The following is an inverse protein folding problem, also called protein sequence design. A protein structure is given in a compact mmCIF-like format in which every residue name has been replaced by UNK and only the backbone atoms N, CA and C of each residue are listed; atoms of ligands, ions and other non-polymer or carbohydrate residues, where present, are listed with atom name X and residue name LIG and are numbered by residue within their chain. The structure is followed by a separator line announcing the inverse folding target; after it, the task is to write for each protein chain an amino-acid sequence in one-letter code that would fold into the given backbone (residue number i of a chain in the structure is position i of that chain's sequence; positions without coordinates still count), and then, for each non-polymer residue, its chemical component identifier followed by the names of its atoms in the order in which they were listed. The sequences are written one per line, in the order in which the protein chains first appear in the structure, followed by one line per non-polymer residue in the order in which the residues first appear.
data_IF_398753790374
#
_entry.id   IF_398753790374
#
_cell.length_a   1.000
_cell.length_b   1.000
_cell.length_c   1.000
_cell.angle_alpha   90.00
_cell.angle_beta   90.00
_cell.angle_gamma   90.00
#
_symmetry.space_group_name_H-M   'P 1'
#
loop_
_entity.id
_entity.type
_entity.pdbx_description
1 polymer ?
#
# COMPACT_ATOMS: atom_id res chain seq x y z
N UNK A 1 -54.37 -9.42 20.99
CA UNK A 1 -53.00 -8.31 21.26
C UNK A 1 -52.58 -9.35 22.33
N UNK A 2 -50.68 -9.34 22.48
CA UNK A 2 -50.09 -9.40 23.00
C UNK A 2 -48.70 -10.88 22.99
N UNK A 3 -48.33 -10.60 21.30
CA UNK A 3 -47.47 -11.81 21.36
C UNK A 3 -45.99 -10.81 20.93
N UNK A 4 -45.52 -10.05 21.71
CA UNK A 4 -43.94 -9.52 21.72
C UNK A 4 -43.28 -9.21 23.40
N UNK A 5 -42.91 -10.36 23.73
CA UNK A 5 -41.94 -9.54 24.92
C UNK A 5 -41.07 -11.49 25.24
N UNK A 6 -40.68 -12.40 24.49
CA UNK A 6 -40.05 -13.66 24.64
C UNK A 6 -38.96 -14.52 23.70
N UNK A 7 -38.11 -13.25 23.39
CA UNK A 7 -37.25 -13.27 22.49
C UNK A 7 -35.58 -12.30 23.38
N UNK A 8 -35.32 -12.08 24.19
CA UNK A 8 -34.32 -11.25 24.44
C UNK A 8 -33.45 -11.80 25.57
N UNK A 9 -34.04 -13.05 26.66
CA UNK A 9 -33.10 -13.84 27.20
C UNK A 9 -32.55 -15.14 26.54
N UNK A 10 -32.11 -15.41 25.85
CA UNK A 10 -31.17 -16.10 25.12
C UNK A 10 -30.26 -15.58 24.73
N UNK A 11 -29.42 -14.49 24.63
CA UNK A 11 -28.18 -14.04 24.32
C UNK A 11 -27.26 -13.75 25.02
N UNK A 12 -27.88 -13.68 26.32
CA UNK A 12 -27.46 -13.05 27.75
C UNK A 12 -26.53 -14.32 28.42
N UNK A 13 -26.66 -15.74 28.03
CA UNK A 13 -26.20 -16.72 28.38
C UNK A 13 -24.68 -17.46 28.50
N UNK A 14 -24.10 -16.75 27.00
CA UNK A 14 -23.15 -17.45 26.34
C UNK A 14 -21.52 -16.79 26.66
N UNK A 15 -21.75 -16.05 27.27
CA UNK A 15 -20.46 -14.87 27.43
C UNK A 15 -19.73 -15.50 29.09
N UNK A 16 -20.39 -16.33 29.78
CA UNK A 16 -20.05 -16.68 31.23
C UNK A 16 -18.76 -17.76 31.05
N UNK A 17 -18.42 -18.44 29.46
CA UNK A 17 -17.50 -19.86 29.63
C UNK A 17 -16.32 -19.41 28.63
N UNK A 18 -15.55 -18.07 28.97
CA UNK A 18 -14.38 -17.80 28.62
C UNK A 18 -13.55 -18.31 30.18
N UNK A 19 -12.38 -19.05 30.11
CA UNK A 19 -11.74 -19.34 31.48
C UNK A 19 -11.07 -17.86 30.95
N UNK A 20 -10.85 -17.51 32.62
CA UNK A 20 -9.83 -16.44 32.40
C UNK A 20 -8.61 -16.85 32.70
N UNK A 21 -7.88 -16.76 31.86
CA UNK A 21 -6.51 -17.07 31.37
C UNK A 21 -6.02 -15.43 31.37
N UNK A 22 -5.84 -14.90 32.87
CA UNK A 22 -4.88 -13.24 33.08
C UNK A 22 -3.22 -14.28 32.29
N UNK A 23 -2.99 -13.74 31.24
CA UNK A 23 -1.99 -13.35 30.61
C UNK A 23 -2.05 -11.79 29.92
N UNK A 24 -1.44 -10.75 30.49
CA UNK A 24 -1.55 -10.05 30.41
C UNK A 24 -0.65 -9.63 28.51
N UNK A 25 -1.25 -9.78 27.66
CA UNK A 25 -1.85 -9.60 26.61
C UNK A 25 -2.78 -8.99 26.29
N UNK A 26 -3.09 -7.81 25.68
CA UNK A 26 -4.40 -6.73 25.83
C UNK A 26 -4.34 -7.26 24.16
N UNK A 27 -5.78 -7.77 24.08
CA UNK A 27 -6.12 -8.25 22.72
C UNK A 27 -6.15 -7.47 21.79
N UNK A 28 -5.85 -6.16 21.90
CA UNK A 28 -6.87 -5.00 20.97
C UNK A 28 -4.93 -4.61 20.14
N UNK A 29 -4.05 -4.85 21.26
CA UNK A 29 -2.72 -4.43 21.01
C UNK A 29 -2.35 -5.32 19.83
N UNK A 30 -2.46 -6.82 19.94
CA UNK A 30 -2.09 -7.64 18.71
C UNK A 30 -3.10 -7.69 17.49
N UNK A 31 -4.34 -7.10 17.99
CA UNK A 31 -5.37 -6.69 16.49
C UNK A 31 -5.25 -5.60 15.89
N UNK A 32 -4.50 -4.48 16.30
CA UNK A 32 -3.56 -3.36 16.41
C UNK A 32 -2.29 -3.30 15.51
N UNK A 33 -1.56 -3.84 16.14
CA UNK A 33 -0.50 -4.85 15.57
C UNK A 33 -0.47 -5.23 14.14
N UNK A 34 -1.27 -6.12 14.09
CA UNK A 34 -1.99 -6.92 12.86
C UNK A 34 -2.46 -5.57 12.04
N UNK A 35 -3.48 -4.99 11.85
CA UNK A 35 -3.82 -3.95 11.05
C UNK A 35 -2.31 -2.85 10.77
N UNK A 36 -1.78 -2.86 11.22
CA UNK A 36 -0.60 -1.71 11.05
C UNK A 36 0.08 -2.91 10.29
N UNK A 37 0.39 -4.05 10.18
CA UNK A 37 1.37 -5.12 9.35
C UNK A 37 0.21 -5.09 8.16
N UNK A 38 -0.80 -5.09 8.01
CA UNK A 38 -1.56 -5.05 6.86
C UNK A 38 -1.66 -3.61 6.13
N UNK A 39 -1.08 -2.71 6.98
CA UNK A 39 -1.72 -1.28 6.14
C UNK A 39 0.06 -1.39 5.49
N UNK A 40 0.93 -2.05 5.49
CA UNK A 40 2.61 -2.31 4.80
C UNK A 40 2.50 -1.51 3.57
N UNK A 41 3.30 -0.83 2.99
CA UNK A 41 3.77 -0.77 1.51
C UNK A 41 3.74 -2.37 0.82
N UNK A 42 4.51 -2.70 1.74
CA UNK A 42 4.59 -4.14 0.88
C UNK A 42 3.44 -5.24 1.17
N UNK A 43 2.95 -5.06 2.20
CA UNK A 43 1.64 -5.81 2.41
C UNK A 43 0.50 -5.52 1.07
N UNK A 44 0.38 -4.65 1.20
CA UNK A 44 -0.25 -3.75 -0.43
C UNK A 44 -0.10 -3.59 -1.46
N UNK A 45 1.60 -3.57 -1.75
CA UNK A 45 1.61 -3.42 -2.87
C UNK A 45 2.39 -4.62 -3.29
N UNK A 46 2.40 -5.94 -2.50
CA UNK A 46 3.07 -7.35 -3.13
C UNK A 46 1.78 -7.95 -3.54
N UNK A 47 2.08 -8.49 -4.84
CA UNK A 47 1.57 -8.91 -5.10
C UNK A 47 0.13 -8.28 -6.27
N UNK A 48 0.09 -6.92 -6.25
CA UNK A 48 -0.54 -5.89 -7.16
C UNK A 48 0.21 -5.23 -8.14
N UNK A 49 1.56 -4.95 -8.29
CA UNK A 49 2.13 -5.01 -9.47
C UNK A 49 3.28 -6.09 -9.24
N UNK A 50 3.59 -6.46 -10.59
CA UNK A 50 4.83 -7.34 -11.01
C UNK A 50 5.94 -6.51 -11.13
N UNK A 51 7.14 -6.79 -10.89
CA UNK A 51 8.35 -7.00 -11.95
C UNK A 51 7.93 -6.25 -13.55
N UNK A 52 7.28 -7.11 -14.02
CA UNK A 52 6.93 -7.22 -15.49
C UNK A 52 6.10 -6.55 -16.25
N UNK A 53 5.09 -5.85 -14.87
CA UNK A 53 4.24 -4.62 -15.21
C UNK A 53 5.45 -3.51 -15.43
N UNK A 54 6.71 -3.16 -14.50
CA UNK A 54 7.33 -1.94 -14.32
C UNK A 54 7.83 -2.27 -15.99
N UNK A 55 8.67 -3.44 -16.12
CA UNK A 55 9.46 -3.55 -17.33
C UNK A 55 8.31 -2.67 -18.73
N UNK A 56 7.44 -3.42 -18.44
CA UNK A 56 6.31 -2.55 -19.72
C UNK A 56 6.27 -1.44 -19.66
N UNK A 57 5.97 -0.37 -18.67
CA UNK A 57 5.90 0.90 -18.42
C UNK A 57 6.93 1.51 -18.87
N UNK A 58 8.07 1.09 -18.47
CA UNK A 58 9.69 1.54 -18.64
C UNK A 58 10.07 1.56 -19.82
N UNK A 59 9.50 0.53 -20.94
CA UNK A 59 9.78 0.07 -22.11
C UNK A 59 8.76 0.80 -22.91
N UNK A 60 7.27 1.45 -22.77
CA UNK A 60 6.70 2.27 -23.52
C UNK A 60 6.87 4.02 -22.93
N UNK A 61 7.67 3.80 -22.00
CA UNK A 61 8.08 5.41 -21.83
C UNK A 61 9.32 5.85 -22.88
N UNK A 62 10.47 4.98 -22.50
CA UNK A 62 11.35 4.96 -23.44
C UNK A 62 10.79 4.81 -25.24
N UNK A 63 10.19 4.05 -25.65
CA UNK A 63 9.42 4.18 -26.39
C UNK A 63 9.02 5.38 -27.25
N UNK A 64 7.98 6.06 -26.06
CA UNK A 64 7.72 7.29 -25.84
C UNK A 64 8.23 8.70 -26.46
N UNK A 65 9.56 8.65 -25.31
CA UNK A 65 10.24 9.72 -25.28
C UNK A 65 11.55 9.55 -26.79
N UNK A 66 11.76 8.84 -27.28
CA UNK A 66 12.14 8.34 -28.42
C UNK A 66 11.30 9.04 -29.50
N UNK A 67 10.20 8.67 -29.90
CA UNK A 67 8.81 9.04 -30.73
C UNK A 67 8.78 10.63 -30.44
N UNK A 68 8.29 10.80 -29.87
CA UNK A 68 8.30 12.46 -29.30
C UNK A 68 9.51 13.22 -29.59
N UNK A 69 10.69 12.63 -29.06
CA UNK A 69 11.77 13.55 -30.01
C UNK A 69 11.67 13.68 -31.68
N UNK A 70 11.51 12.98 -32.56
CA UNK A 70 11.02 13.33 -33.50
C UNK A 70 9.56 13.85 -33.92
N UNK A 71 8.77 14.11 -33.30
CA UNK A 71 7.50 14.77 -33.57
C UNK A 71 7.05 14.14 -33.95
N UNK A 72 7.06 12.62 -33.76
CA UNK A 72 5.66 11.34 -33.60
C UNK A 72 5.08 11.37 -32.12
N UNK A 73 3.67 10.47 -32.27
CA UNK A 73 3.06 10.13 -30.74
C UNK A 73 3.34 8.76 -31.33
N UNK A 74 3.32 7.64 -29.78
CA UNK A 74 3.01 6.14 -29.54
C UNK A 74 2.17 5.89 -29.18
N UNK A 75 1.38 5.38 -29.55
CA UNK A 75 0.05 4.85 -28.76
C UNK A 75 0.31 3.84 -27.65
N UNK A 76 -0.47 4.00 -26.66
CA UNK A 76 -0.49 3.38 -25.72
C UNK A 76 -0.87 1.71 -26.14
N UNK A 77 0.66 0.77 -25.80
CA UNK A 77 0.18 -1.02 -25.72
C UNK A 77 -1.26 -1.33 -24.98
N UNK A 78 -2.24 -1.34 -25.45
CA UNK A 78 -2.96 -2.64 -25.02
C UNK A 78 -2.64 -3.08 -23.81
N UNK A 79 -1.71 -4.22 -23.65
CA UNK A 79 -1.37 -4.79 -22.37
C UNK A 79 -0.92 -3.81 -21.22
N UNK A 80 -0.46 -2.63 -21.65
CA UNK A 80 -0.24 -1.35 -20.81
C UNK A 80 -1.73 -1.04 -20.08
N UNK A 81 -2.18 -0.74 -21.15
CA UNK A 81 -4.09 -0.02 -21.09
C UNK A 81 -4.68 -1.44 -20.02
N UNK A 82 -4.88 -2.72 -20.31
CA UNK A 82 -5.28 -3.75 -19.49
C UNK A 82 -4.90 -3.86 -17.70
N UNK A 83 -3.44 -3.75 -18.14
CA UNK A 83 -2.76 -4.06 -16.54
C UNK A 83 -3.34 -2.42 -15.55
N UNK A 84 -3.06 -1.09 -16.35
CA UNK A 84 -3.46 -0.29 -15.76
C UNK A 84 -5.19 0.22 -14.67
N UNK A 85 -5.61 -0.90 -16.00
CA UNK A 85 -7.38 -0.73 -15.63
C UNK A 85 -7.42 -2.01 -14.45
N UNK A 86 -6.70 -2.51 -14.65
CA UNK A 86 -6.67 -4.26 -13.21
C UNK A 86 -5.81 -3.20 -11.75
N UNK A 87 -5.27 -2.29 -12.21
CA UNK A 87 -4.51 -1.76 -11.14
C UNK A 87 -5.39 -0.68 -10.58
N UNK A 88 -6.05 0.09 -11.72
CA UNK A 88 -7.21 1.12 -11.25
C UNK A 88 -8.04 0.01 -10.38
N UNK A 89 -8.85 -0.68 -10.34
CA UNK A 89 -9.66 -1.02 -10.26
C UNK A 89 -9.37 -1.85 -8.69
N UNK A 90 -7.98 -2.51 -9.13
CA UNK A 90 -7.67 -2.99 -7.09
C UNK A 90 -7.52 -1.63 -6.21
N UNK A 91 -6.92 -0.37 -6.88
CA UNK A 91 -6.76 0.87 -5.95
C UNK A 91 -8.45 1.32 -5.79
N UNK A 92 -9.26 1.64 -6.51
CA UNK A 92 -10.59 1.75 -6.33
C UNK A 92 -11.73 1.04 -4.91
N UNK A 93 -11.36 -0.37 -5.24
CA UNK A 93 -12.03 -1.14 -4.33
C UNK A 93 -11.30 -1.05 -3.04
N UNK A 94 -10.06 0.25 -2.64
CA UNK A 94 -9.00 0.00 -1.80
C UNK A 94 -9.29 1.46 -1.28
N UNK A 95 -8.88 2.36 -1.86
CA UNK A 95 -9.51 3.94 -1.45
C UNK A 95 -8.22 4.73 -1.34
N UNK A 96 -9.12 5.83 -0.82
CA UNK A 96 -7.78 6.39 -0.44
C UNK A 96 -6.70 6.22 0.29
N UNK A 97 -6.97 5.09 1.04
CA UNK A 97 -5.93 5.25 2.08
C UNK A 97 -4.50 3.97 1.30
N UNK A 98 -5.07 3.72 0.06
CA UNK A 98 -3.74 3.07 -0.88
C UNK A 98 -3.08 3.80 -1.10
N UNK A 99 -3.91 5.24 -2.01
CA UNK A 99 -3.42 6.40 -2.64
C UNK A 99 -2.28 6.81 -1.51
N UNK A 100 -2.75 7.53 -0.51
CA UNK A 100 -1.90 7.84 0.78
C UNK A 100 -0.45 6.82 0.60
N UNK A 101 -0.81 5.59 1.60
CA UNK A 101 0.20 4.71 1.79
C UNK A 101 1.62 4.52 0.45
N UNK A 102 0.73 5.00 -1.20
CA UNK A 102 1.59 5.03 -2.15
C UNK A 102 2.69 6.28 -2.53
N UNK A 103 1.85 7.30 -2.15
CA UNK A 103 2.67 8.58 -1.71
C UNK A 103 3.64 8.39 -0.58
N UNK A 104 3.17 7.83 0.37
CA UNK A 104 4.25 7.71 1.35
C UNK A 104 5.64 6.96 0.61
N UNK A 105 5.48 5.82 0.49
CA UNK A 105 6.35 5.08 -0.11
C UNK A 105 7.18 5.51 -1.11
N UNK A 106 6.56 6.56 -2.45
CA UNK A 106 7.68 7.16 -3.03
C UNK A 106 7.81 8.09 -2.59
N UNK A 107 7.39 9.50 -1.46
CA UNK A 107 7.75 10.07 -0.54
C UNK A 107 9.33 9.84 0.01
N UNK A 108 9.02 8.75 0.33
CA UNK A 108 10.59 8.20 1.25
C UNK A 108 11.76 7.63 0.31
N UNK A 109 11.41 6.73 -0.66
CA UNK A 109 12.60 6.39 -1.66
C UNK A 109 13.09 7.95 -2.59
N UNK A 110 12.16 8.61 -2.43
CA UNK A 110 12.77 10.12 -2.67
C UNK A 110 13.53 10.64 -2.02
N UNK A 111 13.39 10.64 -0.91
CA UNK A 111 14.12 11.44 0.29
C UNK A 111 15.56 10.99 0.48
N UNK A 112 15.53 9.06 0.55
CA UNK A 112 16.56 8.08 0.07
C UNK A 112 17.70 8.88 -0.61
N UNK A 113 16.72 8.42 -2.20
CA UNK A 113 17.51 8.93 -3.31
C UNK A 113 18.63 9.94 -3.29
N UNK A 114 17.36 11.35 -2.33
CA UNK A 114 17.98 12.40 -2.63
C UNK A 114 19.28 12.61 -1.50
N UNK A 115 18.96 12.20 -0.37
CA UNK A 115 20.35 11.86 0.60
C UNK A 115 21.69 11.27 -0.02
N UNK A 116 21.37 10.01 -0.44
CA UNK A 116 22.33 9.44 -1.34
C UNK A 116 23.21 10.21 -2.65
N UNK A 117 22.63 10.85 -2.72
CA UNK A 117 23.03 11.76 -3.57
C UNK A 117 23.29 13.05 -3.47
N UNK A 118 23.15 13.70 -1.74
CA UNK A 118 23.95 14.61 -1.56
C UNK A 118 25.75 13.97 -1.37
N UNK A 119 26.70 14.68 -1.62
CA UNK A 119 28.61 14.39 -1.24
C UNK A 119 28.05 14.87 0.44
N UNK A 120 29.09 13.86 0.92
CA UNK A 120 29.60 14.02 2.47
C UNK A 120 30.16 15.26 2.71
N UNK A 121 29.40 16.37 3.13
CA UNK A 121 29.85 17.34 3.87
C UNK A 121 31.32 17.40 4.90
N UNK A 122 31.25 16.01 5.19
CA UNK A 122 31.97 15.72 5.89
C UNK A 122 33.64 16.02 5.51
N UNK A 123 34.37 16.49 4.07
CA UNK A 123 35.35 16.35 3.66
C UNK A 123 35.62 17.98 3.53
N UNK A 124 35.05 18.60 3.91
CA UNK A 124 36.30 20.07 3.93
C UNK A 124 36.21 20.55 5.60
N UNK A 125 36.41 20.36 6.50
CA UNK A 125 37.67 20.62 6.85
C UNK A 125 39.06 21.21 6.42
N UNK A 126 39.56 21.99 6.23
CA UNK A 126 40.98 22.12 5.71
C UNK A 126 41.81 23.08 7.10
N UNK A 127 42.61 21.52 7.90
CA UNK A 127 43.45 21.09 8.66
C UNK A 127 44.42 22.92 8.15
N UNK A 128 44.22 23.76 8.95
CA UNK A 128 44.80 25.13 9.70
C UNK A 128 45.22 25.43 10.65
#
# INVERSE_FOLDING_TARGET
MHFRTLTVAGIMALAVAMPAHAGDKDPSADVEATLEQMMTPQAWLGGRISESDVELLFAYLKASLVASSQGRELPVPEALSRRAEAIGRDFQTHGMLTGLLLLHALETRAKEAVREAQPDEKFSAPDR
#
